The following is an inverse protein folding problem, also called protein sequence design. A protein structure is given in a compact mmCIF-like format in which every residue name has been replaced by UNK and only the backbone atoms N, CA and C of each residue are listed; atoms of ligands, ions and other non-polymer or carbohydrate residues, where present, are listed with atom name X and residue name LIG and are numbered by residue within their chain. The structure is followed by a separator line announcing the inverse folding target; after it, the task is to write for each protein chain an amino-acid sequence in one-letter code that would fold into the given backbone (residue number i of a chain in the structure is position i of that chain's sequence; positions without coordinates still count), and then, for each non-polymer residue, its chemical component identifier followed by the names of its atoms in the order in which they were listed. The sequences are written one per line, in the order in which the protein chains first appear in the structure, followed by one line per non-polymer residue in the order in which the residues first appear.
data_IF_985735551328
#
_entry.id   IF_985735551328
#
_cell.length_a   1.000
_cell.length_b   1.000
_cell.length_c   1.000
_cell.angle_alpha   90.00
_cell.angle_beta   90.00
_cell.angle_gamma   90.00
#
_symmetry.space_group_name_H-M   'P 1'
#
loop_
_entity.id
_entity.type
_entity.pdbx_description
1 polymer ?
#
# COMPACT_ATOMS: atom_id res chain seq x y z
N UNK A 1 13.89 12.23 7.78
CA UNK A 1 14.37 12.99 6.95
C UNK A 1 13.73 14.34 6.57
N UNK A 2 13.92 15.52 6.56
CA UNK A 2 13.82 17.09 6.39
C UNK A 2 13.80 17.40 5.39
N UNK A 3 13.61 17.20 3.71
CA UNK A 3 14.82 18.53 2.72
C UNK A 3 13.61 19.49 2.64
N UNK A 4 14.38 20.79 1.69
CA UNK A 4 13.83 21.79 1.12
C UNK A 4 13.30 21.76 -0.14
N UNK A 5 12.49 22.49 -0.46
CA UNK A 5 12.46 22.40 -1.90
C UNK A 5 12.59 23.52 -2.56
N UNK A 6 13.35 24.12 -3.36
CA UNK A 6 13.99 24.77 -3.73
C UNK A 6 14.13 25.68 -5.28
N UNK A 7 13.89 26.63 -5.71
CA UNK A 7 13.72 27.08 -7.28
C UNK A 7 14.76 27.14 -7.83
N UNK A 8 15.53 26.56 -8.93
CA UNK A 8 16.85 26.73 -9.53
C UNK A 8 16.95 26.91 -11.21
N UNK A 9 16.48 28.35 -11.44
CA UNK A 9 16.14 28.80 -13.13
C UNK A 9 14.66 28.08 -13.39
N UNK A 10 13.81 26.98 -13.88
CA UNK A 10 12.96 26.65 -14.40
C UNK A 10 12.44 25.59 -13.37
N UNK A 11 13.61 25.10 -12.79
CA UNK A 11 13.58 23.82 -12.13
C UNK A 11 12.99 23.55 -10.63
N UNK A 12 12.97 22.52 -10.06
CA UNK A 12 12.78 22.97 -8.77
C UNK A 12 13.56 21.69 -7.97
N UNK A 13 14.21 21.86 -6.99
CA UNK A 13 14.91 20.83 -6.56
C UNK A 13 15.08 20.62 -5.11
N UNK A 14 15.43 19.22 -4.60
CA UNK A 14 15.28 19.20 -3.09
C UNK A 14 16.70 19.43 -2.78
N UNK A 15 16.61 20.10 -1.60
CA UNK A 15 18.10 20.19 -1.21
C UNK A 15 18.09 18.97 0.05
N UNK A 16 19.14 18.23 0.08
CA UNK A 16 19.35 17.34 0.51
C UNK A 16 21.03 17.34 1.50
N UNK A 17 20.81 16.77 2.64
CA UNK A 17 22.62 16.91 3.60
C UNK A 17 23.18 16.20 3.05
N UNK A 18 24.48 16.11 2.91
CA UNK A 18 25.48 14.99 2.46
C UNK A 18 25.49 13.53 3.08
N UNK A 19 24.86 13.58 4.17
CA UNK A 19 25.15 12.24 5.65
C UNK A 19 23.32 12.00 5.46
N UNK A 20 22.47 12.69 4.62
CA UNK A 20 21.44 12.34 4.08
C UNK A 20 21.60 11.16 2.96
N UNK A 21 22.64 11.97 2.05
CA UNK A 21 22.88 11.46 0.68
C UNK A 21 23.69 9.70 1.05
N UNK A 22 24.05 10.02 1.85
CA UNK A 22 25.02 8.64 2.43
C UNK A 22 24.39 7.72 3.17
N UNK A 23 23.66 8.01 4.00
CA UNK A 23 22.56 7.21 4.26
C UNK A 23 21.56 6.25 3.74
N UNK A 24 21.02 7.51 2.76
CA UNK A 24 20.36 6.41 1.81
C UNK A 24 21.27 5.88 0.70
N UNK A 25 22.42 5.70 0.77
CA UNK A 25 23.15 5.17 -0.57
C UNK A 25 23.12 5.61 -2.10
N UNK A 26 22.93 7.05 -1.67
CA UNK A 26 22.76 7.55 -3.17
C UNK A 26 24.06 8.23 -3.64
N UNK A 27 24.14 8.30 -4.86
CA UNK A 27 25.60 9.23 -5.47
C UNK A 27 24.91 9.95 -6.36
N UNK A 28 25.81 10.89 -6.48
CA UNK A 28 25.81 12.40 -7.27
C UNK A 28 25.76 11.89 -8.89
N UNK A 29 24.63 12.89 -9.09
CA UNK A 29 24.42 12.17 -10.75
C UNK A 29 23.96 10.87 -11.20
N UNK A 30 23.23 10.59 -9.67
CA UNK A 30 22.17 8.93 -10.14
C UNK A 30 20.66 9.43 -10.52
N UNK A 31 20.68 9.20 -11.53
CA UNK A 31 19.00 9.14 -11.47
C UNK A 31 17.96 8.77 -10.45
N UNK A 32 17.07 8.81 -10.05
CA UNK A 32 16.33 7.71 -9.17
C UNK A 32 14.92 8.34 -9.01
N UNK A 33 14.02 7.92 -8.59
CA UNK A 33 12.32 7.99 -8.91
C UNK A 33 11.95 8.49 -7.49
N UNK A 34 10.75 9.52 -7.98
CA UNK A 34 10.08 10.07 -6.81
C UNK A 34 9.07 9.27 -6.97
N UNK A 35 8.26 8.40 -5.48
CA UNK A 35 7.00 8.31 -5.59
C UNK A 35 6.50 9.25 -4.27
N UNK A 36 5.71 10.00 -4.26
CA UNK A 36 4.83 11.06 -3.94
C UNK A 36 3.96 10.33 -2.66
N UNK A 37 4.02 10.63 -1.42
CA UNK A 37 3.09 9.82 -0.56
C UNK A 37 2.58 10.92 -0.08
N UNK A 38 1.30 11.33 -0.65
CA UNK A 38 0.02 12.27 0.37
C UNK A 38 0.33 12.04 1.68
N UNK A 39 0.89 12.81 2.22
CA UNK A 39 0.19 13.63 3.95
C UNK A 39 -0.94 13.75 3.80
N UNK A 40 -2.07 13.45 4.48
CA UNK A 40 -3.41 13.72 4.44
C UNK A 40 -3.71 15.12 5.54
N UNK A 41 -4.16 16.15 4.26
CA UNK A 41 -4.23 17.49 4.73
C UNK A 41 -4.70 17.32 6.36
N UNK A 42 -4.85 18.36 6.88
CA UNK A 42 -5.76 18.63 8.45
C UNK A 42 -6.92 18.33 8.48
N UNK A 43 -7.68 18.46 7.18
CA UNK A 43 -9.47 18.00 7.01
C UNK A 43 -9.75 16.57 7.19
N UNK A 44 -8.91 15.07 6.86
CA UNK A 44 -9.63 14.19 6.72
C UNK A 44 -9.02 14.09 8.21
N UNK A 45 -10.09 12.50 8.88
CA UNK A 45 -9.55 12.40 9.89
C UNK A 45 -8.19 11.38 9.76
N UNK A 46 -7.30 11.63 10.51
CA UNK A 46 -6.02 11.21 10.73
C UNK A 46 -5.99 9.88 10.01
N UNK A 47 -5.67 9.75 8.68
CA UNK A 47 -5.55 8.38 8.02
C UNK A 47 -3.91 7.61 8.71
N UNK A 48 -4.62 6.38 9.22
CA UNK A 48 -3.62 5.51 9.94
C UNK A 48 -2.43 4.98 8.90
N UNK A 49 -1.06 5.14 8.80
CA UNK A 49 -0.27 4.63 8.38
C UNK A 49 0.27 3.45 8.37
N UNK A 50 0.93 2.74 8.16
CA UNK A 50 1.86 1.25 8.48
C UNK A 50 2.98 1.46 7.55
N UNK A 51 4.33 0.94 7.75
CA UNK A 51 5.48 1.04 6.49
C UNK A 51 5.49 2.02 4.96
N UNK A 52 4.87 3.12 5.46
CA UNK A 52 4.43 4.09 4.75
C UNK A 52 3.06 4.08 3.63
N UNK A 53 2.75 2.68 4.15
CA UNK A 53 0.97 2.51 3.16
C UNK A 53 -0.39 2.74 4.03
N UNK A 54 -1.49 3.26 3.83
CA UNK A 54 -2.44 3.87 4.15
C UNK A 54 -3.09 2.44 4.76
N UNK A 55 -3.74 2.35 6.35
CA UNK A 55 -4.52 1.56 6.03
C UNK A 55 -6.20 1.72 6.38
N UNK A 56 -6.73 1.28 5.45
CA UNK A 56 -8.20 0.78 5.27
C UNK A 56 -8.73 0.25 6.20
N UNK A 57 -9.92 0.84 6.72
CA UNK A 57 -11.04 0.17 7.78
C UNK A 57 -12.13 -0.72 6.99
N UNK A 58 -12.30 -1.62 7.39
CA UNK A 58 -13.65 -2.30 6.84
C UNK A 58 -14.62 -1.64 6.06
N UNK A 59 -14.86 -0.89 6.56
CA UNK A 59 -16.23 0.31 6.01
C UNK A 59 -15.77 0.61 4.82
N UNK A 60 -14.76 1.22 4.49
CA UNK A 60 -13.95 2.28 3.15
C UNK A 60 -13.75 1.02 2.12
N UNK A 61 -13.20 -0.22 2.74
CA UNK A 61 -12.77 -1.29 1.53
C UNK A 61 -14.51 -1.57 0.91
N UNK A 62 -15.65 -1.94 1.74
CA UNK A 62 -16.51 -2.20 1.30
C UNK A 62 -17.41 -0.44 0.76
N UNK A 63 -17.25 0.25 0.97
CA UNK A 63 -17.73 1.68 0.21
C UNK A 63 -16.67 1.69 -0.93
N UNK A 64 -15.63 1.25 -1.44
CA UNK A 64 -14.82 1.48 -2.34
C UNK A 64 -15.63 -0.01 -3.31
N UNK A 65 -15.97 -1.36 -2.48
CA UNK A 65 -16.01 -2.18 -3.36
C UNK A 65 -17.76 -1.45 -4.01
N UNK A 66 -18.32 -1.23 -3.53
CA UNK A 66 -19.75 -0.24 -4.25
C UNK A 66 -19.71 0.61 -4.68
N UNK A 67 -18.59 1.06 -4.72
CA UNK A 67 -18.34 2.47 -5.37
C UNK A 67 -17.92 1.90 -7.24
N UNK A 68 -17.01 0.95 -7.00
CA UNK A 68 -16.59 0.12 -8.51
C UNK A 68 -17.42 -0.28 -9.11
N UNK A 69 -18.46 -0.78 -8.29
CA UNK A 69 -19.47 -1.37 -9.08
C UNK A 69 -19.49 -2.90 -9.33
N UNK A 70 -21.21 -3.61 -9.61
CA UNK A 70 -21.14 -5.01 -9.84
C UNK A 70 -19.90 -6.24 -10.00
N UNK A 71 -19.13 -5.45 -10.69
CA UNK A 71 -18.09 -6.38 -11.54
C UNK A 71 -16.42 -6.21 -10.50
N UNK A 72 -16.99 -5.45 -9.41
CA UNK A 72 -15.87 -5.80 -8.12
C UNK A 72 -16.35 -6.30 -6.98
N UNK A 73 -17.53 -7.04 -7.22
CA UNK A 73 -17.87 -8.05 -6.23
C UNK A 73 -17.69 -9.16 -6.35
N UNK A 74 -16.39 -9.85 -5.42
CA UNK A 74 -15.73 -11.57 -6.00
C UNK A 74 -16.83 -12.18 -5.53
N UNK A 75 -17.24 -13.38 -6.78
CA UNK A 75 -17.93 -14.67 -6.87
C UNK A 75 -17.83 -14.86 -5.34
N UNK A 76 -19.32 -15.05 -4.51
CA UNK A 76 -18.94 -16.21 -3.31
C UNK A 76 -18.29 -18.01 -4.52
N UNK A 77 -17.42 -18.19 -3.61
CA UNK A 77 -17.07 -19.37 -3.92
C UNK A 77 -17.12 -20.64 -2.90
N UNK A 78 -17.77 -21.54 -3.90
CA UNK A 78 -18.09 -22.84 -2.85
C UNK A 78 -17.22 -23.36 -2.54
N UNK A 79 -16.32 -23.23 -1.55
CA UNK A 79 -15.49 -24.45 -1.64
C UNK A 79 -15.52 -25.69 -0.91
N UNK A 80 -16.84 -26.36 -1.73
CA UNK A 80 -17.46 -27.62 -1.58
C UNK A 80 -18.02 -27.86 -0.11
N UNK A 81 -18.40 -28.95 0.52
CA UNK A 81 -18.62 -29.81 1.45
C UNK A 81 -17.60 -28.85 3.02
N UNK A 82 -17.93 -29.15 3.68
CA UNK A 82 -16.84 -29.13 4.98
C UNK A 82 -16.06 -30.00 5.22
N UNK A 83 -15.19 -30.69 4.49
CA UNK A 83 -14.84 -32.04 4.47
C UNK A 83 -13.19 -31.63 4.00
N UNK A 84 -12.11 -32.17 4.68
CA UNK A 84 -10.71 -31.67 4.66
C UNK A 84 -10.76 -32.29 3.51
N UNK A 85 -9.48 -31.99 2.72
CA UNK A 85 -8.81 -33.05 1.63
C UNK A 85 -8.47 -34.27 2.16
N UNK A 86 -8.10 -35.10 3.12
CA UNK A 86 -8.38 -36.43 3.90
C UNK A 86 -9.29 -36.92 4.04
N UNK A 87 -9.89 -37.73 3.01
CA UNK A 87 -11.00 -38.65 3.57
C UNK A 87 -10.76 -39.90 4.47
N UNK A 88 -10.03 -39.46 5.55
CA UNK A 88 -10.60 -40.73 6.65
C UNK A 88 -11.59 -41.32 6.50
N UNK A 89 -12.12 -42.54 5.98
CA UNK A 89 -13.22 -43.67 5.93
C UNK A 89 -12.61 -44.73 7.10
N UNK A 90 -13.51 -44.10 8.49
CA UNK A 90 -13.30 -45.11 9.35
C UNK A 90 -13.62 -46.54 9.35
N UNK A 91 -14.65 -46.68 8.19
CA UNK A 91 -15.25 -47.72 7.78
C UNK A 91 -15.41 -48.42 6.65
N UNK A 92 -14.14 -47.89 5.64
CA UNK A 92 -14.19 -49.02 4.89
C UNK A 92 -13.35 -50.43 5.04
N UNK A 93 -13.53 -51.48 4.69
CA UNK A 93 -13.23 -52.72 5.40
C UNK A 93 -12.65 -53.00 4.54
N UNK A 94 -11.64 -52.61 3.53
CA UNK A 94 -10.63 -52.71 2.67
C UNK A 94 -9.10 -53.31 3.44
#
# INVERSE_FOLDING_TARGET
MRARLERKGDDLVLAVSEDDVRELGLVVGQDVEIHPVRVASASEPARRFVNGFPIYTMAEMAAEMRRLGPDFEPPTVDWGPDVGSEIIDDDDPR
#
